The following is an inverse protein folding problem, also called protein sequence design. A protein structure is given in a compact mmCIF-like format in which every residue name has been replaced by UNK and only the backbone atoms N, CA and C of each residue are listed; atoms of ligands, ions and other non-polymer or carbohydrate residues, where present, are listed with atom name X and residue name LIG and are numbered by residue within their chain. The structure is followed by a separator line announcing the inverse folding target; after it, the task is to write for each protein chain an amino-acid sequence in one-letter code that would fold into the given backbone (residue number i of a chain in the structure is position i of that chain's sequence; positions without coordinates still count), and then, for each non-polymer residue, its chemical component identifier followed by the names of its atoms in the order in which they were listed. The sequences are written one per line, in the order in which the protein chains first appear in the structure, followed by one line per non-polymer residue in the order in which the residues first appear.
data_IF_418039963077
#
_entry.id   IF_418039963077
#
_cell.length_a   1.000
_cell.length_b   1.000
_cell.length_c   1.000
_cell.angle_alpha   90.00
_cell.angle_beta   90.00
_cell.angle_gamma   90.00
#
_symmetry.space_group_name_H-M   'P 1'
#
loop_
_entity.id
_entity.type
_entity.pdbx_description
1 polymer ?
#
# COMPACT_ATOMS: atom_id res chain seq x y z
N UNK A 1 5.91 21.80 -14.64
CA UNK A 1 4.51 21.87 -15.43
C UNK A 1 3.44 21.74 -14.49
N UNK A 2 2.35 22.54 -14.07
CA UNK A 2 1.22 22.44 -13.72
C UNK A 2 0.19 21.36 -14.17
N UNK A 3 -0.14 20.55 -13.49
CA UNK A 3 -1.24 19.14 -14.09
C UNK A 3 -2.21 19.29 -14.71
N UNK A 4 -1.87 19.18 -15.96
CA UNK A 4 -3.20 19.22 -16.43
C UNK A 4 -4.98 18.94 -15.80
N UNK A 5 -5.89 19.53 -15.66
CA UNK A 5 -6.93 19.39 -14.80
C UNK A 5 -7.73 18.25 -14.67
N UNK A 6 -7.68 17.95 -16.57
CA UNK A 6 -8.79 16.82 -17.32
C UNK A 6 -7.74 15.57 -16.19
N UNK A 7 -6.05 15.29 -16.59
CA UNK A 7 -5.67 14.21 -16.21
C UNK A 7 -5.43 13.93 -14.66
N UNK A 8 -5.38 15.08 -14.22
CA UNK A 8 -5.40 15.02 -12.59
C UNK A 8 -6.86 14.23 -12.19
N UNK A 9 -8.13 15.13 -12.85
CA UNK A 9 -9.52 14.55 -12.10
C UNK A 9 -9.41 12.98 -12.74
N UNK A 10 -8.40 12.32 -13.62
CA UNK A 10 -8.72 11.09 -14.20
C UNK A 10 -8.09 10.07 -13.26
N UNK A 11 -6.88 10.69 -13.51
CA UNK A 11 -5.76 9.95 -11.93
C UNK A 11 -6.28 9.99 -10.56
N UNK A 12 -7.19 10.81 -10.13
CA UNK A 12 -7.82 11.11 -8.93
C UNK A 12 -9.09 9.89 -8.97
N UNK A 13 -9.94 9.82 -9.71
CA UNK A 13 -11.13 8.86 -10.09
C UNK A 13 -10.34 7.44 -10.10
N UNK A 14 -9.49 6.99 -11.17
CA UNK A 14 -8.65 5.82 -11.43
C UNK A 14 -8.56 5.28 -9.83
N UNK A 15 -8.05 5.74 -9.26
CA UNK A 15 -7.04 5.54 -8.02
C UNK A 15 -7.91 5.29 -6.91
N UNK A 16 -9.13 6.72 -6.68
CA UNK A 16 -10.28 6.31 -6.00
C UNK A 16 -10.90 4.79 -6.24
N UNK A 17 -11.44 4.81 -6.93
CA UNK A 17 -11.86 3.60 -7.85
C UNK A 17 -11.14 2.38 -7.70
N UNK A 18 -9.81 2.59 -8.32
CA UNK A 18 -9.30 1.29 -7.76
C UNK A 18 -9.13 0.98 -6.55
N UNK A 19 -8.69 1.88 -5.48
CA UNK A 19 -8.44 1.48 -4.01
C UNK A 19 -9.85 1.23 -3.29
N UNK A 20 -11.13 1.86 -3.58
CA UNK A 20 -12.15 1.30 -2.85
C UNK A 20 -12.56 0.72 -3.00
N UNK A 21 -12.58 -0.42 -4.17
CA UNK A 21 -12.80 -1.53 -4.76
C UNK A 21 -12.13 -3.03 -4.29
N UNK A 22 -10.14 -2.40 -4.10
CA UNK A 22 -9.63 -3.55 -3.31
C UNK A 22 -9.34 -3.30 -1.86
N UNK A 23 -9.65 -2.09 -1.56
CA UNK A 23 -10.47 -1.60 0.10
C UNK A 23 -11.42 -2.59 0.33
N UNK A 24 -12.35 -2.89 -0.09
CA UNK A 24 -13.95 -3.43 0.89
C UNK A 24 -13.11 -5.01 0.26
N UNK A 25 -13.21 -5.35 -0.92
CA UNK A 25 -11.95 -7.15 -1.36
C UNK A 25 -11.07 -7.38 0.40
N UNK A 26 -10.12 -6.10 0.74
CA UNK A 26 -9.73 -6.28 1.70
C UNK A 26 -10.18 -6.71 3.00
N UNK A 27 -11.08 -5.81 3.16
CA UNK A 27 -12.13 -5.74 4.01
C UNK A 27 -12.90 -7.32 4.79
N UNK A 28 -13.43 -7.58 3.29
CA UNK A 28 -14.65 -8.16 3.52
C UNK A 28 -13.56 -10.11 3.63
N UNK A 29 -12.47 -10.23 2.74
CA UNK A 29 -11.96 -11.23 2.23
C UNK A 29 -10.33 -11.55 2.67
N UNK A 30 -9.86 -10.29 2.88
CA UNK A 30 -8.52 -9.96 3.69
C UNK A 30 -7.34 -10.55 2.45
N UNK A 31 -8.15 -10.45 1.25
CA UNK A 31 -7.40 -11.00 -0.07
C UNK A 31 -7.93 -10.04 -1.24
N UNK A 32 -7.18 -9.52 -2.30
CA UNK A 32 -7.10 -8.68 -3.42
C UNK A 32 -6.55 -9.78 -4.31
N UNK A 33 -7.64 -9.73 -5.49
CA UNK A 33 -6.95 -11.39 -6.51
C UNK A 33 -5.98 -10.19 -7.33
N UNK A 34 -4.83 -10.83 -8.08
CA UNK A 34 -4.27 -10.11 -9.06
C UNK A 34 -4.76 -9.75 -10.46
N UNK A 35 -6.04 -9.85 -10.07
CA UNK A 35 -6.54 -9.66 -11.74
C UNK A 35 -6.88 -8.49 -11.47
N UNK A 36 -6.89 -7.96 -10.34
CA UNK A 36 -7.62 -6.43 -9.98
C UNK A 36 -6.50 -5.65 -10.35
N UNK A 37 -5.35 -5.60 -9.79
CA UNK A 37 -4.26 -5.00 -9.66
C UNK A 37 -4.20 -4.92 -11.33
N UNK A 38 -3.59 -5.80 -11.99
CA UNK A 38 -3.40 -6.41 -13.47
C UNK A 38 -4.14 -5.16 -14.50
N UNK A 39 -5.75 -5.00 -13.92
CA UNK A 39 -6.73 -4.55 -15.13
C UNK A 39 -6.88 -2.87 -14.73
N UNK A 40 -6.61 -2.70 -13.53
CA UNK A 40 -6.47 -0.94 -13.23
C UNK A 40 -4.65 -0.78 -13.63
N UNK A 41 -4.09 -1.01 -13.58
CA UNK A 41 -2.52 -0.82 -14.06
C UNK A 41 -2.95 -0.12 -15.65
N UNK A 42 -3.56 -0.90 -16.80
CA UNK A 42 -3.71 -0.52 -17.95
C UNK A 42 -4.30 0.64 -17.85
N UNK A 43 -5.36 1.87 -17.22
CA UNK A 43 -5.55 2.92 -17.39
C UNK A 43 -4.23 3.62 -16.90
N UNK A 44 -3.73 3.35 -15.51
CA UNK A 44 -2.71 4.24 -14.71
C UNK A 44 -1.81 4.31 -16.00
N UNK A 45 -1.57 3.49 -16.60
CA UNK A 45 -0.19 3.43 -17.68
C UNK A 45 -0.74 4.11 -18.63
N UNK A 46 -2.01 3.85 -19.38
CA UNK A 46 -2.49 4.52 -20.14
C UNK A 46 -2.33 6.16 -20.60
N UNK A 47 -3.17 6.45 -19.51
CA UNK A 47 -3.38 7.78 -18.82
C UNK A 47 -1.42 8.52 -18.69
N UNK A 48 -0.57 7.81 -17.98
CA UNK A 48 0.65 8.32 -17.53
C UNK A 48 1.16 8.55 -19.50
N UNK A 49 1.25 7.60 -20.21
CA UNK A 49 1.61 7.02 -21.67
C UNK A 49 1.08 8.54 -21.93
N UNK A 50 -0.37 8.41 -22.40
CA UNK A 50 -1.00 9.92 -22.81
C UNK A 50 -0.84 11.44 -22.62
N UNK A 51 -0.56 11.42 -21.44
CA UNK A 51 -0.23 12.88 -20.82
C UNK A 51 0.98 13.33 -21.52
N UNK A 52 2.32 12.49 -20.60
CA UNK A 52 3.61 12.43 -21.97
C UNK A 52 4.05 12.95 -23.29
N UNK A 53 2.66 11.92 -23.88
CA UNK A 53 2.60 12.18 -25.45
C UNK A 53 2.12 13.47 -26.16
N UNK A 54 1.23 14.01 -25.02
CA UNK A 54 0.39 15.30 -25.26
C UNK A 54 1.03 16.28 -25.30
N UNK A 55 2.25 15.76 -24.31
CA UNK A 55 3.55 17.29 -23.72
C UNK A 55 4.48 17.07 -24.75
N UNK A 56 4.57 16.08 -25.80
CA UNK A 56 5.74 16.20 -26.04
C UNK A 56 7.14 16.18 -25.57
N UNK A 57 6.74 14.92 -24.63
CA UNK A 57 8.08 15.00 -23.80
C UNK A 57 9.27 14.59 -23.79
N UNK A 58 9.58 14.22 -24.91
CA UNK A 58 10.27 12.92 -25.62
C UNK A 58 10.62 11.62 -25.52
N UNK A 59 10.99 11.14 -26.05
CA UNK A 59 11.29 9.82 -26.45
C UNK A 59 11.41 8.56 -25.25
N UNK A 60 12.54 9.45 -24.56
CA UNK A 60 12.88 8.39 -23.38
C UNK A 60 12.04 8.82 -22.28
N UNK A 61 11.64 9.71 -22.08
CA UNK A 61 10.81 9.75 -21.09
C UNK A 61 9.12 8.91 -21.42
N UNK A 62 8.69 8.77 -22.59
CA UNK A 62 7.67 7.80 -22.96
C UNK A 62 8.03 6.64 -22.45
N UNK A 63 9.84 5.63 -23.03
CA UNK A 63 10.15 4.69 -22.61
C UNK A 63 10.04 4.23 -21.47
N UNK A 64 10.57 5.87 -20.35
CA UNK A 64 10.58 5.62 -18.70
C UNK A 64 9.06 5.12 -18.61
N UNK A 65 7.49 5.26 -18.97
CA UNK A 65 6.32 4.71 -18.84
C UNK A 65 6.83 3.29 -18.52
N UNK A 66 7.42 2.69 -19.78
CA UNK A 66 7.66 0.85 -19.98
C UNK A 66 8.13 0.78 -18.95
N UNK A 67 9.26 1.58 -18.09
CA UNK A 67 10.66 0.76 -17.24
C UNK A 67 9.41 0.69 -16.27
N UNK A 68 8.61 1.64 -15.71
CA UNK A 68 7.74 1.92 -14.83
C UNK A 68 6.59 0.31 -14.74
N UNK A 69 5.74 0.33 -15.84
CA UNK A 69 5.29 -1.13 -16.02
C UNK A 69 5.60 -2.09 -15.98
N UNK A 70 7.29 -2.16 -16.25
CA UNK A 70 7.98 -3.32 -16.41
C UNK A 70 8.26 -4.00 -15.34
N UNK A 71 8.67 -2.44 -14.07
CA UNK A 71 8.63 -2.77 -12.65
C UNK A 71 7.75 -3.25 -11.88
N UNK A 72 6.70 -2.87 -12.14
CA UNK A 72 5.24 -3.29 -11.41
C UNK A 72 4.95 -4.53 -11.81
N UNK A 73 5.33 -5.04 -13.29
CA UNK A 73 4.98 -6.75 -13.36
C UNK A 73 6.00 -7.54 -12.93
N UNK A 74 6.70 -7.41 -11.85
CA UNK A 74 7.82 -8.34 -11.02
C UNK A 74 6.76 -8.63 -9.74
N UNK A 75 5.65 -7.87 -9.63
CA UNK A 75 4.94 -8.35 -8.47
C UNK A 75 4.03 -9.55 -8.81
N UNK A 76 3.93 -9.79 -10.22
CA UNK A 76 3.08 -11.06 -11.11
C UNK A 76 4.09 -12.07 -11.29
N UNK A 77 4.83 -11.38 -12.62
CA UNK A 77 5.55 -12.63 -13.46
C UNK A 77 7.26 -12.48 -12.95
N UNK A 78 7.69 -13.27 -12.76
CA UNK A 78 8.86 -13.63 -12.79
C UNK A 78 9.66 -12.62 -13.98
N UNK A 79 10.55 -12.23 -14.13
CA UNK A 79 11.35 -11.50 -15.33
C UNK A 79 11.78 -12.35 -16.20
N UNK A 80 11.01 -12.48 -17.47
CA UNK A 80 11.89 -13.43 -18.82
C UNK A 80 13.30 -13.88 -18.92
N UNK A 81 13.79 -14.80 -19.20
CA UNK A 81 15.07 -15.22 -18.90
C UNK A 81 15.32 -14.94 -20.49
N UNK A 82 16.04 -14.31 -21.23
CA UNK A 82 16.35 -13.83 -22.42
C UNK A 82 16.73 -15.30 -22.96
N UNK A 83 17.87 -16.29 -22.06
CA UNK A 83 18.54 -17.57 -23.04
C UNK A 83 17.61 -18.64 -23.30
N UNK A 84 16.06 -18.27 -22.49
CA UNK A 84 14.97 -19.42 -22.70
C UNK A 84 13.97 -18.82 -23.64
N UNK A 85 14.00 -17.35 -24.95
CA UNK A 85 13.43 -16.97 -25.43
C UNK A 85 12.51 -18.02 -26.82
N UNK A 86 13.02 -19.20 -27.11
CA UNK A 86 12.51 -19.73 -28.07
C UNK A 86 11.48 -20.67 -27.30
N UNK A 87 10.59 -20.79 -25.87
CA UNK A 87 10.13 -21.46 -25.08
C UNK A 87 9.05 -20.56 -24.37
N UNK A 88 9.61 -19.20 -24.91
CA UNK A 88 8.39 -17.90 -24.25
C UNK A 88 6.96 -17.92 -24.35
N UNK A 89 6.05 -17.69 -23.39
CA UNK A 89 4.53 -17.63 -23.78
C UNK A 89 4.36 -16.11 -24.24
N UNK A 90 3.36 -15.63 -25.09
CA UNK A 90 2.57 -14.47 -25.49
C UNK A 90 2.88 -13.25 -24.53
N UNK A 91 2.67 -13.77 -23.00
CA UNK A 91 2.88 -12.69 -21.75
C UNK A 91 4.15 -13.06 -21.65
N UNK A 92 5.47 -13.67 -21.28
CA UNK A 92 6.74 -13.46 -21.65
C UNK A 92 7.26 -12.67 -22.88
N UNK A 93 7.10 -12.76 -23.95
CA UNK A 93 7.54 -12.11 -24.54
C UNK A 93 6.76 -10.69 -24.63
N UNK A 94 5.46 -10.19 -24.28
CA UNK A 94 5.29 -9.02 -24.22
C UNK A 94 5.83 -8.55 -22.93
N UNK A 95 6.13 -8.96 -21.77
CA UNK A 95 6.87 -8.32 -20.26
C UNK A 95 8.29 -7.85 -20.42
N UNK A 96 8.32 -8.78 -21.11
CA UNK A 96 10.22 -8.70 -21.85
C UNK A 96 10.20 -7.46 -22.69
N UNK A 97 9.51 -7.29 -23.93
CA UNK A 97 9.59 -6.36 -24.72
C UNK A 97 9.62 -4.70 -23.95
N UNK A 98 8.63 -4.79 -23.19
CA UNK A 98 8.41 -3.71 -21.88
C UNK A 98 10.08 -3.34 -21.53
N UNK A 99 10.08 -4.45 -20.63
CA UNK A 99 12.04 -4.15 -20.46
C UNK A 99 12.41 -3.62 -21.53
N UNK A 100 12.56 -4.08 -22.05
CA UNK A 100 13.63 -4.25 -23.40
C UNK A 100 13.46 -1.83 -23.87
N UNK A 101 12.03 -1.83 -23.80
CA UNK A 101 11.62 -0.14 -23.95
C UNK A 101 12.00 0.56 -22.83
N UNK A 102 11.97 -0.41 -21.49
CA UNK A 102 12.02 0.74 -20.15
C UNK A 102 13.57 1.07 -19.90
N UNK A 103 14.29 -0.53 -20.53
CA UNK A 103 15.63 0.27 -20.57
C UNK A 103 16.35 0.78 -21.64
N UNK A 104 15.38 0.93 -22.57
CA UNK A 104 16.22 2.27 -23.87
C UNK A 104 15.78 3.63 -22.74
N UNK A 105 14.57 3.82 -22.38
CA UNK A 105 14.61 5.13 -21.64
C UNK A 105 15.01 5.36 -20.46
N UNK A 106 15.55 4.53 -19.60
CA UNK A 106 16.86 4.68 -18.59
C UNK A 106 18.02 4.89 -19.17
N UNK A 107 18.62 3.88 -20.23
CA UNK A 107 19.80 4.57 -20.56
C UNK A 107 19.75 5.59 -21.88
N UNK A 108 18.84 5.76 -22.43
CA UNK A 108 18.81 6.72 -23.53
C UNK A 108 18.69 8.14 -22.78
N UNK A 109 17.55 8.37 -21.71
CA UNK A 109 17.48 9.64 -20.89
C UNK A 109 19.29 9.53 -19.87
N UNK A 110 19.93 8.56 -19.54
CA UNK A 110 20.77 9.14 -18.82
C UNK A 110 21.74 9.54 -19.76
N UNK A 111 21.95 8.69 -21.04
CA UNK A 111 22.71 9.37 -21.88
C UNK A 111 22.20 11.21 -22.70
N UNK A 112 21.17 11.20 -22.54
CA UNK A 112 20.59 12.67 -22.39
C UNK A 112 20.91 13.73 -21.59
N UNK A 113 20.55 13.39 -20.43
CA UNK A 113 20.03 13.95 -19.21
C UNK A 113 21.23 13.85 -17.89
N UNK A 114 22.26 13.42 -18.14
CA UNK A 114 23.30 12.62 -17.28
C UNK A 114 23.95 14.55 -16.88
N UNK A 115 24.09 14.95 -17.46
CA UNK A 115 24.57 16.54 -17.19
C UNK A 115 24.06 17.75 -16.65
N UNK A 116 23.33 16.88 -16.02
CA UNK A 116 22.24 18.16 -15.35
C UNK A 116 23.17 18.71 -13.54
N UNK A 117 22.77 19.48 -13.26
CA UNK A 117 22.91 19.81 -11.94
C UNK A 117 22.06 19.76 -11.35
N UNK A 118 22.28 18.73 -9.74
CA UNK A 118 21.27 18.55 -9.12
C UNK A 118 20.51 19.60 -8.11
N UNK A 119 21.74 20.26 -8.07
CA UNK A 119 20.88 21.83 -7.41
C UNK A 119 19.76 22.58 -7.87
N UNK A 120 20.42 22.61 -9.48
CA UNK A 120 19.21 23.62 -10.28
C UNK A 120 17.94 22.01 -10.67
N UNK A 121 18.21 20.98 -10.60
CA UNK A 121 17.13 20.37 -10.38
C UNK A 121 16.46 20.60 -9.44
N UNK A 122 16.65 20.15 -8.00
CA UNK A 122 15.71 20.65 -6.47
C UNK A 122 15.62 21.75 -6.56
N UNK A 123 16.20 22.75 -7.70
CA UNK A 123 15.43 24.15 -7.43
C UNK A 123 13.91 24.06 -8.90
N UNK A 124 14.27 23.50 -9.49
CA UNK A 124 13.36 23.52 -10.75
C UNK A 124 13.63 24.50 -11.47
N UNK A 125 15.02 24.84 -12.19
CA UNK A 125 15.70 25.54 -12.61
C UNK A 125 16.10 24.86 -14.10
N UNK A 126 15.76 23.54 -14.40
CA UNK A 126 16.08 22.61 -15.14
C UNK A 126 15.01 22.59 -16.18
N UNK A 127 15.41 22.00 -17.57
CA UNK A 127 14.48 21.74 -18.56
C UNK A 127 13.47 20.33 -18.08
N UNK A 128 12.35 21.05 -18.44
CA UNK A 128 11.22 19.97 -17.90
C UNK A 128 11.22 18.38 -18.02
N UNK A 129 12.25 18.34 -19.90
CA UNK A 129 12.03 16.95 -20.69
C UNK A 129 13.10 16.66 -19.18
N UNK A 130 14.21 17.33 -18.45
CA UNK A 130 15.14 16.74 -17.70
C UNK A 130 14.49 16.43 -16.21
N UNK A 131 13.81 17.50 -16.01
CA UNK A 131 12.93 17.36 -14.64
C UNK A 131 12.06 16.24 -14.61
N UNK A 132 11.16 15.83 -15.62
CA UNK A 132 10.67 14.73 -15.93
C UNK A 132 11.54 13.10 -16.18
N UNK A 133 12.67 13.19 -16.79
CA UNK A 133 12.92 11.66 -16.57
C UNK A 133 13.43 11.53 -15.29
N UNK A 134 14.34 12.46 -14.72
CA UNK A 134 14.64 12.42 -12.94
C UNK A 134 13.49 12.13 -12.34
N UNK A 135 12.13 12.56 -11.90
CA UNK A 135 10.80 11.91 -11.34
C UNK A 135 10.58 10.90 -11.52
N UNK A 136 10.41 10.77 -13.17
CA UNK A 136 10.13 9.12 -13.36
C UNK A 136 11.48 8.06 -13.06
N UNK A 137 12.82 8.26 -12.50
CA UNK A 137 13.50 7.68 -12.00
C UNK A 137 13.22 7.39 -10.57
N UNK A 138 13.04 8.57 -10.25
CA UNK A 138 12.49 8.49 -8.74
C UNK A 138 11.50 7.34 -8.09
N UNK A 139 10.34 7.83 -9.43
CA UNK A 139 9.11 6.79 -9.26
C UNK A 139 9.68 5.06 -9.36
N UNK A 140 10.57 4.96 -10.51
CA UNK A 140 11.11 3.55 -10.57
C UNK A 140 11.69 2.93 -9.26
N UNK A 141 12.86 4.11 -8.90
CA UNK A 141 13.40 3.60 -7.65
C UNK A 141 12.54 3.32 -6.23
N UNK A 142 10.61 4.23 -6.52
CA UNK A 142 10.53 3.87 -5.24
C UNK A 142 9.27 2.57 -5.04
N UNK A 143 9.02 2.02 -6.87
CA UNK A 143 8.73 1.02 -6.98
C UNK A 143 9.82 -0.27 -6.37
N UNK A 144 10.98 0.03 -7.06
CA UNK A 144 11.77 -0.71 -6.88
C UNK A 144 12.29 -0.97 -5.08
N UNK A 145 12.39 0.24 -4.29
CA UNK A 145 12.19 0.10 -2.37
C UNK A 145 11.23 -0.96 -1.89
N UNK A 146 10.14 -0.65 -2.66
CA UNK A 146 8.72 -1.75 -1.63
C UNK A 146 8.85 -2.98 -2.74
N UNK A 147 9.34 -3.23 -3.81
CA UNK A 147 9.56 -4.40 -4.21
C UNK A 147 10.74 -4.66 -3.31
N UNK A 148 11.96 -4.19 -2.85
CA UNK A 148 12.82 -4.67 -2.12
C UNK A 148 12.51 -4.92 -0.62
N UNK A 149 11.73 -4.26 -0.11
CA UNK A 149 10.98 -4.22 1.15
C UNK A 149 10.05 -5.38 1.02
N UNK A 150 9.50 -5.97 0.28
CA UNK A 150 8.77 -7.07 0.34
C UNK A 150 9.29 -8.52 -0.04
N UNK A 151 10.43 -8.53 -0.29
CA UNK A 151 11.26 -9.41 -0.79
C UNK A 151 11.91 -9.60 0.90
N UNK A 152 12.48 -8.68 1.69
CA UNK A 152 13.17 -9.19 2.37
C UNK A 152 11.89 -9.32 3.88
N UNK A 153 10.94 -9.18 3.64
CA UNK A 153 9.71 -9.53 4.33
C UNK A 153 9.34 -8.00 5.30
N UNK A 154 10.24 -7.11 5.00
CA UNK A 154 9.51 -5.65 5.92
C UNK A 154 8.29 -5.61 5.37
N UNK A 155 7.93 -5.44 4.03
CA UNK A 155 5.91 -5.39 4.11
C UNK A 155 5.44 -6.88 3.79
N UNK A 156 5.00 -7.07 4.62
CA UNK A 156 3.89 -8.32 4.84
C UNK A 156 3.10 -8.77 3.75
N UNK A 157 2.28 -7.64 3.24
CA UNK A 157 1.26 -7.65 2.44
C UNK A 157 1.84 -7.80 0.62
N UNK A 158 1.42 -8.69 0.33
CA UNK A 158 2.26 -8.83 -1.36
C UNK A 158 0.74 -7.44 -1.94
N UNK A 159 -0.53 -7.67 -1.36
CA UNK A 159 -1.63 -6.64 -1.66
C UNK A 159 -1.21 -5.21 -1.42
N UNK A 160 -0.67 -5.23 -0.21
CA UNK A 160 -0.31 -3.43 -0.02
C UNK A 160 0.94 -2.84 -0.98
N UNK A 161 2.02 -3.94 -1.39
CA UNK A 161 3.29 -3.19 -2.28
C UNK A 161 2.23 -3.08 -4.24
N UNK A 162 1.65 -4.38 -4.35
CA UNK A 162 0.84 -3.99 -5.69
C UNK A 162 -0.31 -2.43 -5.34
N UNK A 163 -0.77 -2.40 -4.08
CA UNK A 163 -1.14 -1.16 -4.02
C UNK A 163 -0.42 0.42 -4.54
N UNK A 164 0.71 0.59 -3.74
CA UNK A 164 1.59 1.12 -3.28
C UNK A 164 2.68 1.43 -4.86
N UNK A 165 3.14 0.07 -5.73
CA UNK A 165 3.56 0.21 -6.72
C UNK A 165 2.35 1.04 -7.85
N UNK A 166 1.42 0.22 -7.91
CA UNK A 166 0.58 0.88 -8.15
C UNK A 166 0.48 2.31 -8.34
N UNK A 167 0.23 3.12 -7.39
CA UNK A 167 0.04 4.29 -6.95
C UNK A 167 1.46 5.08 -7.67
N UNK A 168 2.43 4.75 -7.57
CA UNK A 168 3.81 5.04 -8.17
C UNK A 168 3.45 5.15 -9.27
N UNK A 169 2.61 4.54 -10.17
CA UNK A 169 2.41 4.59 -11.89
C UNK A 169 1.32 5.70 -11.84
N UNK A 170 0.33 5.71 -11.08
CA UNK A 170 -0.21 6.59 -11.04
C UNK A 170 -0.09 8.14 -10.45
N UNK A 171 0.74 8.12 -9.51
CA UNK A 171 1.63 9.31 -9.74
C UNK A 171 2.98 9.28 -9.50
N UNK A 172 3.87 9.34 -10.04
CA UNK A 172 5.36 9.45 -10.08
C UNK A 172 6.04 10.30 -9.51
N UNK A 173 5.43 11.20 -9.90
CA UNK A 173 5.86 12.30 -8.83
C UNK A 173 4.30 13.82 -8.12
N UNK A 174 5.20 14.20 -7.81
CA UNK A 174 4.24 15.73 -6.77
C UNK A 174 3.83 16.16 -8.25
N UNK A 175 4.50 16.37 -9.13
CA UNK A 175 3.87 17.02 -10.18
C UNK A 175 2.36 16.47 -11.30
N UNK A 176 2.27 15.26 -10.83
CA UNK A 176 1.17 14.33 -11.32
C UNK A 176 0.27 14.30 -10.24
N UNK A 177 0.32 14.96 -9.09
CA UNK A 177 -0.85 15.65 -8.19
C UNK A 177 -1.55 16.68 -8.49
N UNK A 178 -2.53 17.34 -8.59
CA UNK A 178 -2.77 18.59 -8.42
C UNK A 178 -2.53 18.87 -7.10
N UNK A 179 -3.14 20.37 -6.95
CA UNK A 179 -2.59 21.52 -6.35
C UNK A 179 -3.22 21.15 -4.65
N UNK A 180 -2.24 20.96 -4.05
CA UNK A 180 -3.39 20.54 -2.60
C UNK A 180 -4.00 21.42 -2.03
N UNK A 181 -5.28 21.20 -1.47
CA UNK A 181 -5.90 22.22 -0.98
C UNK A 181 -5.35 22.99 0.15
N UNK A 182 -4.92 22.60 1.10
CA UNK A 182 -3.89 23.22 2.18
C UNK A 182 -2.58 22.51 2.56
N UNK A 183 -1.42 23.12 1.61
CA UNK A 183 -0.06 22.45 1.74
C UNK A 183 0.01 22.89 3.24
N UNK A 184 0.83 21.86 3.99
CA UNK A 184 1.30 22.25 5.09
C UNK A 184 2.69 22.23 5.19
N UNK A 185 3.38 23.00 4.14
CA UNK A 185 4.74 23.70 4.35
C UNK A 185 4.57 24.29 2.88
N UNK A 186 5.32 25.57 2.54
CA UNK A 186 5.38 26.73 1.47
C UNK A 186 7.07 26.02 1.30
N UNK A 187 7.14 25.91 -0.03
CA UNK A 187 8.52 25.83 -0.40
C UNK A 187 9.33 24.80 -0.24
N UNK A 188 8.88 23.89 0.77
CA UNK A 188 9.30 22.41 0.84
C UNK A 188 10.89 22.15 0.08
N UNK A 189 11.82 22.28 0.31
CA UNK A 189 13.10 21.97 -0.13
C UNK A 189 12.71 20.15 -0.56
N UNK A 190 12.35 19.49 0.72
CA UNK A 190 12.71 18.25 0.03
C UNK A 190 11.03 17.43 0.39
N UNK A 191 10.50 16.65 -0.79
CA UNK A 191 9.45 16.40 -0.71
C UNK A 191 9.28 14.53 -0.78
N UNK A 192 9.38 13.49 0.03
CA UNK A 192 8.98 11.97 -0.20
C UNK A 192 8.00 11.71 -1.71
N UNK A 193 8.05 10.61 -2.26
CA UNK A 193 7.80 10.49 -2.98
C UNK A 193 6.54 10.16 -2.97
N UNK A 194 5.29 10.49 -3.73
CA UNK A 194 3.68 10.19 -3.40
C UNK A 194 3.12 8.93 -2.32
N UNK A 195 3.74 7.68 -3.46
CA UNK A 195 3.11 6.55 -2.64
C UNK A 195 3.81 6.61 -1.32
N UNK A 196 4.69 6.84 -1.19
CA UNK A 196 5.98 7.10 0.44
C UNK A 196 4.58 8.17 1.15
N UNK A 197 4.34 8.97 0.77
CA UNK A 197 3.40 10.01 1.32
C UNK A 197 1.90 9.25 1.94
N UNK A 198 1.58 9.02 0.45
CA UNK A 198 0.21 7.96 0.89
C UNK A 198 0.63 6.86 2.28
N UNK A 199 1.83 6.22 2.02
CA UNK A 199 1.86 4.99 3.19
C UNK A 199 2.26 5.67 4.29
N UNK A 200 3.11 6.48 4.50
CA UNK A 200 2.77 7.52 5.99
C UNK A 200 1.56 7.93 6.30
N UNK A 201 0.92 8.57 5.18
CA UNK A 201 -0.87 8.73 6.13
C UNK A 201 -1.73 7.56 6.19
N UNK A 202 -1.59 6.31 5.74
CA UNK A 202 -2.09 5.13 5.90
C UNK A 202 -1.65 4.77 7.18
N UNK A 203 -0.33 4.67 7.72
CA UNK A 203 -0.08 4.92 9.26
C UNK A 203 -0.44 6.01 10.22
N UNK A 204 -0.83 6.96 9.57
CA UNK A 204 -1.56 8.14 10.95
C UNK A 204 -3.08 7.34 11.10
N UNK A 205 -3.52 7.45 9.52
CA UNK A 205 -5.40 6.76 9.72
C UNK A 205 -5.15 5.58 10.65
N UNK A 206 -4.19 4.68 10.57
CA UNK A 206 -3.98 3.38 11.27
C UNK A 206 -4.41 3.99 12.74
N UNK A 207 -3.68 4.96 13.36
CA UNK A 207 -3.10 5.54 14.67
C UNK A 207 -5.15 5.95 15.42
N UNK A 208 -6.14 5.67 14.44
CA UNK A 208 -7.08 6.26 14.44
C UNK A 208 -8.24 4.70 14.90
N UNK A 209 -7.69 3.73 14.19
CA UNK A 209 -8.17 2.50 14.65
C UNK A 209 -8.45 2.19 16.12
N UNK A 210 -7.32 2.08 17.58
CA UNK A 210 -6.92 2.17 18.60
C UNK A 210 -8.55 2.51 19.42
N UNK A 211 -8.48 4.16 19.17
CA UNK A 211 -9.70 4.68 19.77
C UNK A 211 -10.97 4.04 19.33
N UNK A 212 -11.25 4.03 17.63
CA UNK A 212 -12.55 3.74 17.37
C UNK A 212 -12.76 2.48 18.42
N UNK A 213 -11.68 1.20 18.21
CA UNK A 213 -12.23 0.02 19.07
C UNK A 213 -12.78 0.53 20.55
N UNK A 214 -11.88 0.60 21.24
CA UNK A 214 -11.90 1.10 22.09
C UNK A 214 -13.43 1.85 22.54
N UNK A 215 -13.83 2.90 21.96
CA UNK A 215 -15.35 3.43 21.96
C UNK A 215 -16.11 2.60 21.61
N UNK A 216 -16.21 1.33 20.46
CA UNK A 216 -16.70 0.18 20.73
C UNK A 216 -17.15 -0.66 21.59
N UNK A 217 -16.02 -1.11 21.66
CA UNK A 217 -16.17 -1.84 23.00
C UNK A 217 -17.06 -1.61 24.22
N UNK A 218 -16.40 0.14 24.73
CA UNK A 218 -17.47 0.54 25.75
C UNK A 218 -19.02 0.71 25.48
N UNK A 219 -19.03 1.15 24.10
CA UNK A 219 -20.50 1.00 23.58
C UNK A 219 -21.30 -0.04 23.46
N UNK A 220 -20.93 -1.32 23.41
CA UNK A 220 -21.19 -2.83 23.95
C UNK A 220 -21.15 -2.93 25.38
N UNK A 221 -20.38 -2.44 26.37
CA UNK A 221 -20.92 -2.64 27.65
C UNK A 221 -19.23 -3.77 27.58
N UNK A 222 -18.43 -4.26 26.89
CA UNK A 222 -17.32 -5.13 27.02
C UNK A 222 -16.45 -4.67 28.10
N UNK A 223 -16.14 -3.47 28.26
CA UNK A 223 -15.00 -3.12 29.80
C UNK A 223 -15.86 -2.98 31.06
N UNK A 224 -15.78 -3.82 31.89
CA UNK A 224 -16.04 -3.97 33.07
C UNK A 224 -15.04 -3.45 34.11
N UNK A 225 -13.70 -4.26 33.69
CA UNK A 225 -12.34 -4.03 34.86
C UNK A 225 -10.98 -3.05 33.93
N UNK A 226 -10.25 -2.78 34.92
CA UNK A 226 -9.17 -1.95 34.12
C UNK A 226 -8.25 -2.87 33.47
N UNK A 227 -8.02 -3.84 33.80
CA UNK A 227 -7.55 -5.21 32.99
C UNK A 227 -8.21 -5.40 31.60
N UNK A 228 -9.70 -5.44 31.22
CA UNK A 228 -10.23 -4.96 30.15
C UNK A 228 -10.05 -3.76 29.03
N UNK A 229 -9.19 -2.74 30.00
CA UNK A 229 -9.37 -1.24 28.74
C UNK A 229 -8.13 -1.49 28.04
N UNK A 230 -7.27 -2.50 28.97
CA UNK A 230 -5.82 -2.78 27.68
C UNK A 230 -6.21 -3.87 26.59
N UNK A 231 -7.27 -4.66 26.76
CA UNK A 231 -7.58 -5.28 26.09
C UNK A 231 -8.71 -4.69 24.77
N UNK A 232 -9.50 -3.58 25.00
CA UNK A 232 -10.37 -2.96 24.57
C UNK A 232 -9.56 -1.66 23.58
N UNK A 233 -8.29 -1.59 23.84
CA UNK A 233 -7.29 -0.70 22.65
C UNK A 233 -6.96 -1.63 21.36
N UNK A 234 -6.70 -2.87 21.55
CA UNK A 234 -6.22 -3.79 20.09
C UNK A 234 -7.26 -4.59 20.17
N UNK A 235 -8.18 -5.11 20.79
CA UNK A 235 -9.13 -6.40 20.91
C UNK A 235 -10.20 -5.99 20.79
N UNK A 236 -11.81 -6.74 19.87
CA UNK A 236 -12.96 -6.99 19.91
C UNK A 236 -13.40 -8.49 21.11
N UNK A 237 -14.23 -7.83 21.87
CA UNK A 237 -15.37 -9.01 22.77
C UNK A 237 -16.40 -9.59 22.39
N UNK A 238 -16.03 -11.11 21.70
CA UNK A 238 -17.45 -11.56 20.70
C UNK A 238 -17.66 -12.49 21.11
N UNK A 239 -18.53 -13.03 21.07
CA UNK A 239 -19.51 -14.10 21.33
C UNK A 239 -18.70 -15.29 21.04
N UNK A 240 -18.39 -16.62 21.74
CA UNK A 240 -17.86 -17.63 21.06
C UNK A 240 -18.58 -18.38 20.05
N UNK A 241 -19.95 -18.57 20.08
CA UNK A 241 -21.20 -18.28 19.23
C UNK A 241 -20.73 -17.89 17.97
N UNK A 242 -20.27 -17.09 17.75
CA UNK A 242 -19.80 -16.14 16.50
C UNK A 242 -18.91 -16.30 15.62
N UNK A 243 -17.56 -17.29 16.49
CA UNK A 243 -16.39 -16.95 15.89
C UNK A 243 -16.42 -17.95 14.40
N UNK A 244 -16.19 -17.57 13.61
CA UNK A 244 -15.91 -18.31 12.16
C UNK A 244 -14.81 -18.91 12.27
N UNK A 245 -14.40 -20.45 11.91
CA UNK A 245 -13.23 -21.09 12.07
C UNK A 245 -12.65 -20.28 11.44
N UNK A 246 -11.26 -20.03 11.60
CA UNK A 246 -9.46 -19.79 10.77
C UNK A 246 -9.71 -18.34 10.46
N UNK A 247 -10.64 -17.58 10.99
CA UNK A 247 -10.37 -16.18 10.43
C UNK A 247 -10.32 -15.27 11.66
N UNK A 248 -10.67 -15.84 12.86
CA UNK A 248 -10.42 -14.71 14.36
C UNK A 248 -8.79 -15.35 14.98
N UNK A 249 -7.81 -14.49 15.10
CA UNK A 249 -6.91 -14.39 16.43
C UNK A 249 -7.55 -13.94 17.61
N UNK A 250 -7.74 -15.44 18.49
CA UNK A 250 -8.01 -15.64 19.28
C UNK A 250 -7.00 -15.55 20.53
N UNK A 251 -7.03 -13.95 21.60
CA UNK A 251 -6.63 -13.67 22.22
C UNK A 251 -6.87 -14.58 23.71
N UNK A 252 -8.01 -15.12 24.28
CA UNK A 252 -8.00 -15.67 25.17
C UNK A 252 -7.75 -16.88 24.74
N UNK A 253 -6.92 -17.35 26.11
CA UNK A 253 -6.36 -19.17 26.01
C UNK A 253 -6.98 -19.43 27.63
N UNK A 254 -6.94 -20.42 27.52
CA UNK A 254 -7.48 -21.55 29.35
C UNK A 254 -5.47 -22.12 29.06
N UNK A 255 -5.16 -21.57 30.02
CA UNK A 255 -3.71 -21.73 30.96
C UNK A 255 -3.64 -22.37 32.46
N UNK A 256 -3.67 -23.96 32.11
CA UNK A 256 -3.26 -24.60 33.11
C UNK A 256 -1.98 -24.03 34.15
N UNK A 257 -2.70 -23.30 35.21
CA UNK A 257 -1.22 -23.00 36.28
C UNK A 257 -2.21 -23.38 37.42
N UNK A 258 -1.09 -24.32 38.32
CA UNK A 258 -1.01 -25.09 40.13
C UNK A 258 -2.25 -25.84 39.63
N UNK A 259 -2.75 -27.07 38.94
CA UNK A 259 -3.76 -27.93 38.31
C UNK A 259 -5.17 -27.20 38.35
N UNK A 260 -5.11 -25.57 38.13
CA UNK A 260 -6.59 -25.52 37.89
C UNK A 260 -6.34 -24.51 35.99
N UNK A 261 -7.27 -24.59 35.84
CA UNK A 261 -7.53 -24.02 34.77
C UNK A 261 -8.06 -22.36 35.24
N UNK A 262 -7.14 -21.70 34.23
CA UNK A 262 -7.35 -20.10 34.21
C UNK A 262 -7.40 -19.88 32.85
N UNK A 263 -8.43 -18.90 32.83
CA UNK A 263 -8.46 -17.93 31.59
C UNK A 263 -7.28 -16.88 31.39
N UNK A 264 -6.64 -16.74 30.70
CA UNK A 264 -5.92 -15.80 30.43
C UNK A 264 -5.69 -14.96 28.79
N UNK A 265 -6.14 -13.39 29.31
CA UNK A 265 -6.42 -12.68 28.09
C UNK A 265 -4.43 -12.17 27.64
N UNK A 266 -4.36 -13.14 26.68
CA UNK A 266 -2.78 -12.60 26.41
C UNK A 266 -2.80 -11.34 25.09
N UNK A 267 -1.85 -10.70 25.37
CA UNK A 267 -1.86 -9.13 24.06
C UNK A 267 -1.55 -9.66 22.75
N UNK A 268 -0.83 -10.82 22.78
CA UNK A 268 -0.59 -11.40 21.27
C UNK A 268 -1.48 -12.81 21.08
N UNK A 269 -2.04 -13.05 19.62
CA UNK A 269 -1.90 -14.56 19.44
C UNK A 269 -1.08 -14.99 19.59
N UNK A 270 -1.05 -16.67 19.84
CA UNK A 270 -0.73 -17.65 20.15
C UNK A 270 0.06 -18.16 18.44
N UNK A 271 0.86 -18.75 18.85
CA UNK A 271 1.06 -19.16 17.20
C UNK A 271 0.24 -20.17 16.41
N UNK A 272 -0.37 -20.75 17.51
CA UNK A 272 -1.29 -22.04 17.14
C UNK A 272 -2.82 -21.38 16.35
N UNK A 273 -2.94 -19.94 17.12
CA UNK A 273 -4.15 -19.17 16.80
C UNK A 273 -3.66 -18.60 15.57
N UNK A 274 -2.93 -18.43 15.72
CA UNK A 274 -1.67 -17.24 14.64
C UNK A 274 -2.42 -18.19 12.98
N UNK A 275 -2.18 -19.68 12.77
CA UNK A 275 -2.19 -20.40 12.05
C UNK A 275 -3.22 -21.40 11.67
N UNK A 276 -3.88 -21.46 12.79
CA UNK A 276 -5.22 -22.39 12.58
C UNK A 276 -6.33 -21.82 13.31
N UNK A 277 -6.43 -20.15 13.74
CA UNK A 277 -7.80 -19.66 14.45
C UNK A 277 -7.94 -19.89 15.46
N UNK A 278 -9.44 -20.33 15.38
CA UNK A 278 -10.31 -21.19 17.02
C UNK A 278 -9.97 -22.27 16.57
N UNK A 279 -9.84 -23.56 17.33
CA UNK A 279 -10.28 -24.62 16.91
C UNK A 279 -11.51 -25.28 17.35
N UNK A 280 -12.18 -26.25 16.68
CA UNK A 280 -12.91 -27.01 17.69
C UNK A 280 -12.86 -27.43 19.30
N UNK A 281 -12.32 -27.92 19.42
CA UNK A 281 -11.07 -27.85 20.89
C UNK A 281 -11.09 -27.04 21.67
N UNK A 282 -10.82 -25.94 20.91
CA UNK A 282 -10.58 -24.65 21.79
C UNK A 282 -11.99 -24.26 22.51
N UNK A 283 -12.83 -24.01 21.54
CA UNK A 283 -14.37 -23.71 21.13
C UNK A 283 -15.06 -24.22 22.88
N UNK A 284 -15.02 -25.71 22.34
CA UNK A 284 -15.19 -26.83 23.51
C UNK A 284 -14.63 -26.40 24.99
N UNK A 285 -13.60 -26.37 25.12
CA UNK A 285 -13.07 -25.76 26.55
C UNK A 285 -13.36 -24.84 26.94
N UNK A 286 -13.57 -24.03 26.57
CA UNK A 286 -13.80 -22.44 26.68
C UNK A 286 -15.52 -22.40 26.81
N UNK A 287 -16.48 -22.68 26.49
CA UNK A 287 -17.57 -23.33 26.65
C UNK A 287 -17.32 -24.17 27.64
N UNK A 288 -17.15 -25.62 28.19
CA UNK A 288 -17.05 -26.52 29.58
C UNK A 288 -16.56 -25.63 30.69
N UNK A 289 -16.12 -24.36 30.36
CA UNK A 289 -15.66 -23.05 31.72
C UNK A 289 -16.32 -21.75 31.69
N UNK A 290 -17.67 -22.28 30.89
CA UNK A 290 -18.88 -21.54 31.23
C UNK A 290 -18.53 -19.84 30.53
N UNK A 291 -17.13 -19.91 29.56
CA UNK A 291 -17.36 -18.73 28.65
C UNK A 291 -17.81 -18.33 27.57
N UNK A 292 -19.16 -17.60 27.84
CA UNK A 292 -19.89 -17.03 26.79
C UNK A 292 -18.64 -16.23 25.51
N UNK A 293 -18.03 -15.24 26.20
CA UNK A 293 -17.36 -14.31 25.43
C UNK A 293 -15.58 -14.57 25.18
N UNK A 294 -15.18 -13.78 24.56
CA UNK A 294 -13.77 -14.42 24.34
C UNK A 294 -12.74 -12.62 23.45
N UNK A 295 -11.69 -12.28 23.56
CA UNK A 295 -11.49 -11.18 22.71
C UNK A 295 -10.73 -12.33 21.92
N UNK A 296 -10.85 -10.90 20.59
CA UNK A 296 -10.50 -11.03 19.29
C UNK A 296 -9.88 -10.00 18.65
N UNK A 297 -8.61 -10.36 18.47
CA UNK A 297 -7.54 -9.77 17.45
C UNK A 297 -8.54 -9.88 16.12
N UNK A 298 -8.35 -8.60 15.54
CA UNK A 298 -9.03 -7.93 13.95
C UNK A 298 -7.74 -8.50 13.62
N UNK A 299 -7.31 -8.98 12.11
CA UNK A 299 -6.48 -8.41 11.40
C UNK A 299 -6.94 -7.20 10.36
N UNK A 300 -6.26 -6.29 10.36
CA UNK A 300 -6.39 -4.69 10.13
C UNK A 300 -6.37 -4.65 8.38
N UNK A 301 -7.36 -4.62 7.75
CA UNK A 301 -7.35 -4.68 6.02
C UNK A 301 -6.58 -3.11 6.29
N UNK A 302 -5.14 -3.00 5.67
CA UNK A 302 -4.00 -2.24 5.39
C UNK A 302 -4.80 -1.38 3.95
N UNK A 303 -5.24 -1.83 3.33
CA UNK A 303 -5.82 -1.42 2.05
C UNK A 303 -7.28 -0.71 2.03
N UNK A 304 -7.55 -0.75 3.29
CA UNK A 304 -8.72 0.29 4.19
C UNK A 304 -7.97 1.82 4.35
N UNK A 305 -6.98 1.54 4.90
CA UNK A 305 -6.14 2.86 5.62
C UNK A 305 -5.64 3.70 4.63
N UNK A 306 -5.01 2.71 3.34
CA UNK A 306 -4.16 3.36 2.12
C UNK A 306 -5.14 4.01 1.43
N UNK A 307 -6.47 3.37 1.40
CA UNK A 307 -7.85 4.03 0.48
C UNK A 307 -8.10 5.32 1.71
N UNK A 308 -8.52 5.51 2.38
CA UNK A 308 -8.43 6.61 3.13
C UNK A 308 -7.35 7.77 3.58
N UNK A 309 -6.09 7.23 3.28
CA UNK A 309 -5.07 7.98 2.95
C UNK A 309 -4.57 8.85 1.60
N UNK A 310 -5.69 8.65 0.79
CA UNK A 310 -6.07 9.90 -0.25
C UNK A 310 -6.44 10.71 0.14
N UNK A 311 -7.35 11.03 0.88
CA UNK A 311 -7.52 12.17 1.73
C UNK A 311 -6.97 13.27 1.93
N UNK A 312 -5.88 12.82 3.15
CA UNK A 312 -5.22 13.45 3.85
C UNK A 312 -3.92 14.35 2.45
N UNK A 313 -3.86 13.01 1.63
CA UNK A 313 -2.37 13.20 0.57
C UNK A 313 -3.12 14.12 -0.37
N UNK A 314 -4.28 14.60 -0.92
CA UNK A 314 -4.70 15.25 -1.68
C UNK A 314 -4.77 16.50 -0.87
N UNK A 315 -5.44 16.54 0.34
CA UNK A 315 -5.87 18.15 0.87
C UNK A 315 -4.54 18.55 1.86
N UNK A 316 -3.75 17.91 2.18
CA UNK A 316 -2.49 18.23 2.94
C UNK A 316 -1.17 18.10 2.27
N UNK A 317 -1.47 17.10 1.54
CA UNK A 317 0.16 16.97 0.66
C UNK A 317 1.30 15.94 1.69
N UNK A 318 2.39 16.19 1.52
CA UNK A 318 3.51 15.76 1.85
C UNK A 318 3.25 15.56 3.30
N UNK A 319 3.25 14.39 4.49
CA UNK A 319 3.09 14.96 5.80
C UNK A 319 4.48 15.43 6.58
N UNK A 320 5.92 15.30 5.66
CA UNK A 320 7.13 15.10 5.90
C UNK A 320 7.60 16.54 6.13
N UNK A 321 7.16 17.01 4.59
CA UNK A 321 7.56 18.46 4.14
C UNK A 321 7.32 19.65 5.41
N UNK A 322 6.79 19.88 6.07
CA UNK A 322 6.63 20.98 7.32
C UNK A 322 7.78 20.89 8.07
N UNK A 323 8.63 19.59 8.14
CA UNK A 323 9.98 19.38 8.86
C UNK A 323 11.12 19.32 8.38
N UNK A 324 11.06 19.31 7.08
CA UNK A 324 12.37 19.98 5.72
C UNK A 324 12.17 21.28 5.10
N UNK A 325 12.64 22.65 6.14
CA UNK A 325 12.32 24.01 5.24
C UNK A 325 13.87 24.29 5.80
#
# INVERSE_FOLDING_TARGET
MPADPLFSTLRISTIVLCMVTAARSDYETLHVRDSHWVKWAVPASLLLASELVTNNSGLENIFMVAALVSAFSICFVKPPDPRKAREWSRIDASVFSLFIMGALGLVGGALSYSDTNFVDLVLGDESTEVTLWWSLLGALLTIAFFLSAWAVGLIQGGADVKALALVTLVFPSWAFIPDQMYPLGEEAIFRVPPAMAMFLWAGAVFLIAPPVILLRNAYLGNIGEISDLKMAWHATKKPVSELEEGKSWVLTEVSEKDGKERVVNRILPSKQSISQGITPNQKERLNSLGIESVWVASKHPFLVYLFLAIFPLLLFGDPIAPFFR
#
